data_IF_033693990820
#
_entry.id   IF_033693990820
#
_cell.length_a   1.000
_cell.length_b   1.000
_cell.length_c   1.000
_cell.angle_alpha   90.00
_cell.angle_beta   90.00
_cell.angle_gamma   90.00
#
_symmetry.space_group_name_H-M   'P 1'
#
loop_
_entity.id
_entity.type
_entity.pdbx_description
1 polymer ?
#
# COMPACT_ATOMS: atom_id res chain seq x y z
N UNK A 1 -9.44 4.71 -7.66
CA UNK A 1 -8.88 5.35 -6.50
C UNK A 1 -8.58 3.83 -5.55
N UNK A 2 -7.06 4.00 -4.60
CA UNK A 2 -6.66 3.08 -3.93
C UNK A 2 -6.41 3.47 -2.56
N UNK A 3 -6.12 2.96 -1.55
CA UNK A 3 -5.54 3.07 -0.25
C UNK A 3 -4.38 1.69 -0.20
N UNK A 4 -3.64 2.64 0.69
CA UNK A 4 -2.18 1.78 1.09
C UNK A 4 -1.75 1.79 2.03
N UNK A 5 -1.05 1.09 2.56
CA UNK A 5 -0.13 1.50 4.23
C UNK A 5 1.33 0.58 3.69
N UNK A 6 2.44 1.91 3.40
CA UNK A 6 3.84 2.21 3.16
C UNK A 6 4.43 2.27 4.08
N UNK A 7 5.68 1.84 4.34
CA UNK A 7 6.69 1.92 5.18
C UNK A 7 7.34 2.85 4.88
N UNK A 8 7.99 3.07 6.72
CA UNK A 8 8.96 4.63 6.56
C UNK A 8 7.67 5.91 6.49
N UNK A 9 8.13 6.93 6.94
CA UNK A 9 7.28 8.14 7.20
C UNK A 9 7.57 9.34 5.63
N UNK A 10 6.17 8.98 4.86
CA UNK A 10 6.41 9.99 4.18
C UNK A 10 6.22 11.52 4.04
N UNK A 11 7.27 12.24 3.56
CA UNK A 11 7.19 13.60 4.57
C UNK A 11 6.36 14.52 3.71
N UNK A 12 6.59 14.26 2.07
CA UNK A 12 5.31 14.94 1.09
C UNK A 12 3.82 14.65 1.93
N UNK A 13 3.03 15.62 1.48
CA UNK A 13 1.52 15.65 2.26
C UNK A 13 1.28 14.86 0.72
N UNK A 14 1.47 15.25 -0.42
CA UNK A 14 1.01 14.89 -1.83
C UNK A 14 2.18 14.99 -2.65
N UNK A 15 1.72 14.22 -3.96
CA UNK A 15 2.64 14.43 -5.12
C UNK A 15 2.31 13.38 -6.10
N UNK A 16 2.89 13.77 -7.30
CA UNK A 16 3.01 12.77 -8.38
C UNK A 16 4.01 12.28 -9.07
N UNK A 17 4.14 10.90 -8.91
CA UNK A 17 5.39 10.29 -9.64
C UNK A 17 5.35 9.85 -11.06
N UNK A 18 5.96 10.57 -11.78
CA UNK A 18 6.31 10.25 -13.46
C UNK A 18 7.36 9.71 -13.82
N UNK A 19 7.12 8.21 -13.83
CA UNK A 19 8.21 7.33 -13.83
C UNK A 19 8.01 5.95 -14.99
N UNK A 20 8.77 5.69 -16.04
CA UNK A 20 8.40 5.06 -16.42
C UNK A 20 8.64 3.07 -16.17
N UNK A 21 7.56 2.41 -16.39
CA UNK A 21 8.08 0.75 -16.02
C UNK A 21 8.32 0.27 -17.10
N UNK A 22 8.97 -0.77 -16.89
CA UNK A 22 9.35 -1.71 -17.60
C UNK A 22 9.39 -3.04 -16.49
N UNK A 23 9.24 -4.47 -17.58
CA UNK A 23 9.55 -5.57 -16.57
C UNK A 23 10.95 -5.86 -16.62
N UNK A 24 11.17 -6.47 -15.32
CA UNK A 24 12.37 -6.61 -14.98
C UNK A 24 12.97 -7.97 -15.65
N UNK A 25 14.77 -7.49 -15.98
CA UNK A 25 15.20 -8.31 -17.27
C UNK A 25 15.67 -9.77 -16.51
N UNK A 26 15.81 -9.67 -15.21
CA UNK A 26 16.08 -11.09 -14.63
C UNK A 26 15.25 -11.75 -13.90
N UNK A 27 13.96 -10.98 -13.61
CA UNK A 27 12.99 -11.66 -12.40
C UNK A 27 11.65 -11.74 -12.63
N UNK A 28 11.57 -12.75 -12.87
CA UNK A 28 10.04 -12.72 -14.02
C UNK A 28 8.79 -12.64 -13.26
N UNK A 29 7.75 -11.66 -13.48
CA UNK A 29 7.26 -11.44 -12.66
C UNK A 29 7.03 -9.56 -12.07
N UNK A 30 8.41 -9.31 -11.99
CA UNK A 30 8.56 -8.20 -11.38
C UNK A 30 8.95 -6.98 -12.54
N UNK A 31 8.61 -6.02 -11.81
CA UNK A 31 8.54 -4.72 -12.73
C UNK A 31 9.72 -3.84 -12.00
N UNK A 32 10.08 -2.72 -12.89
CA UNK A 32 11.20 -1.94 -12.54
C UNK A 32 11.09 -0.64 -13.02
N UNK A 33 11.34 0.41 -12.34
CA UNK A 33 11.40 1.92 -13.08
C UNK A 33 12.66 1.70 -14.31
N UNK A 34 12.20 1.75 -15.45
CA UNK A 34 13.70 1.70 -16.24
C UNK A 34 13.09 2.82 -17.55
N UNK A 35 14.43 3.17 -18.52
CA UNK A 35 14.35 4.30 -19.22
C UNK A 35 13.55 3.59 -20.82
N UNK A 36 13.11 2.46 -20.89
CA UNK A 36 12.65 1.91 -21.84
C UNK A 36 11.20 1.70 -21.58
N UNK A 37 10.76 1.85 -20.65
CA UNK A 37 9.62 1.38 -19.93
C UNK A 37 8.22 2.18 -20.35
N UNK A 38 7.47 1.73 -20.45
CA UNK A 38 5.73 2.95 -20.87
C UNK A 38 5.71 3.69 -19.58
N UNK A 39 5.27 4.90 -20.15
CA UNK A 39 4.94 6.04 -19.37
C UNK A 39 4.07 5.68 -18.27
N UNK A 40 4.19 6.21 -16.82
CA UNK A 40 3.07 5.81 -15.51
C UNK A 40 3.52 7.17 -14.72
N UNK A 41 1.98 7.06 -14.33
CA UNK A 41 1.65 8.51 -13.61
C UNK A 41 1.07 8.29 -12.41
N UNK A 42 1.39 8.14 -11.19
CA UNK A 42 0.53 7.80 -9.65
C UNK A 42 0.66 9.03 -8.74
N UNK A 43 -0.20 9.33 -8.40
CA UNK A 43 -0.87 10.60 -7.34
C UNK A 43 -0.85 9.77 -6.04
N UNK A 44 -0.21 10.68 -5.02
CA UNK A 44 -0.48 10.54 -3.65
C UNK A 44 -0.76 11.70 -3.01
N UNK A 45 -1.30 10.73 -2.24
CA UNK A 45 -2.09 11.80 -0.99
C UNK A 45 -1.49 11.13 0.35
N UNK A 46 -0.90 11.53 1.40
CA UNK A 46 -0.79 11.25 2.53
C UNK A 46 -2.27 11.67 3.85
N UNK A 47 -2.53 10.55 4.38
CA UNK A 47 -3.79 10.35 5.16
C UNK A 47 -3.17 10.29 6.41
N UNK A 48 -2.27 9.61 6.95
CA UNK A 48 -2.01 9.54 8.58
C UNK A 48 -0.70 8.77 8.47
N UNK A 49 0.15 9.63 9.31
CA UNK A 49 1.65 8.92 9.66
C UNK A 49 1.64 8.23 10.98
N UNK A 50 2.01 7.41 10.88
CA UNK A 50 2.24 6.24 12.22
C UNK A 50 3.39 6.02 12.14
N UNK A 51 3.91 5.67 13.65
CA UNK A 51 5.29 5.42 13.55
C UNK A 51 5.66 3.94 12.84
N UNK A 52 6.76 4.49 12.24
CA UNK A 52 7.13 3.56 10.63
C UNK A 52 6.47 2.94 9.86
N UNK A 53 5.30 3.77 9.34
CA UNK A 53 4.39 3.48 8.38
C UNK A 53 3.56 4.87 8.19
N UNK A 54 2.88 4.93 6.91
CA UNK A 54 2.13 6.22 6.10
C UNK A 54 0.58 5.51 5.58
N UNK A 55 -0.23 5.61 5.88
CA UNK A 55 -1.45 5.57 5.45
C UNK A 55 -1.62 6.28 4.30
N UNK A 56 -1.83 6.02 2.85
CA UNK A 56 -1.73 6.68 1.91
C UNK A 56 -3.22 6.38 0.86
N UNK A 57 -3.39 7.43 -0.26
CA UNK A 57 -4.43 7.34 -0.84
C UNK A 57 -3.65 7.22 -2.42
N UNK A 58 -3.86 6.76 -3.34
CA UNK A 58 -3.61 7.07 -4.61
C UNK A 58 -4.24 7.13 -5.32
N UNK A 59 -4.22 7.68 -6.41
CA UNK A 59 -5.00 7.79 -7.93
C UNK A 59 -3.83 7.59 -8.86
N UNK A 60 -4.52 6.64 -10.14
CA UNK A 60 -3.87 6.32 -11.13
C UNK A 60 -4.13 7.23 -12.56
N UNK A 61 -3.34 8.17 -12.98
CA UNK A 61 -3.50 7.94 -14.42
C UNK A 61 -3.16 7.34 -15.81
N UNK A 62 -2.31 6.39 -15.56
CA UNK A 62 -2.11 4.77 -15.88
C UNK A 62 -2.27 3.85 -15.46
N UNK A 63 -2.52 2.51 -15.63
CA UNK A 63 -2.70 1.51 -15.54
C UNK A 63 -1.53 0.21 -15.70
N UNK A 64 -0.26 0.77 -15.08
CA UNK A 64 0.57 -0.44 -15.40
C UNK A 64 1.01 -1.93 -14.39
N UNK A 65 1.24 -2.60 -14.78
CA UNK A 65 1.52 -4.26 -14.03
C UNK A 65 2.20 -3.50 -12.30
N UNK A 66 1.53 -3.41 -11.42
CA UNK A 66 2.43 -3.31 -10.36
C UNK A 66 2.55 -1.86 -10.19
N UNK A 67 1.75 -0.98 -10.65
CA UNK A 67 2.41 0.60 -10.62
C UNK A 67 2.68 1.25 -9.79
N UNK A 68 1.62 0.97 -8.56
CA UNK A 68 1.71 1.70 -6.70
C UNK A 68 3.13 0.89 -6.77
N UNK A 69 3.27 -0.29 -6.87
CA UNK A 69 4.00 -1.19 -5.92
C UNK A 69 5.39 -0.72 -6.60
N UNK A 70 5.93 -0.35 -7.42
CA UNK A 70 7.10 -0.03 -8.40
C UNK A 70 7.24 1.06 -7.68
N UNK A 71 6.01 2.10 -8.28
CA UNK A 71 6.48 3.78 -7.70
C UNK A 71 6.64 3.68 -6.44
N UNK A 72 6.08 3.50 -5.11
CA UNK A 72 6.43 3.32 -3.95
C UNK A 72 7.98 2.91 -3.62
N UNK A 73 8.03 1.69 -3.81
CA UNK A 73 9.55 1.04 -4.05
C UNK A 73 10.59 2.05 -4.50
N UNK A 74 10.45 2.87 -5.66
CA UNK A 74 11.12 3.92 -6.22
C UNK A 74 11.34 5.15 -4.92
N UNK A 75 10.43 5.48 -4.44
CA UNK A 75 10.25 6.33 -3.29
C UNK A 75 10.89 6.00 -2.02
N UNK A 76 11.53 4.64 -2.19
CA UNK A 76 12.39 4.38 -0.80
C UNK A 76 11.18 3.63 0.05
N UNK A 77 9.47 3.81 -0.07
CA UNK A 77 8.59 3.75 0.79
C UNK A 77 7.71 2.26 0.45
N UNK A 78 8.08 1.34 -0.11
CA UNK A 78 7.55 0.36 -0.90
C UNK A 78 6.50 -0.06 0.45
N UNK A 79 4.72 -0.56 -0.37
CA UNK A 79 4.31 -1.25 0.54
C UNK A 79 3.98 -2.08 1.52
N UNK A 80 3.53 -2.28 2.61
CA UNK A 80 4.04 -3.19 3.89
C UNK A 80 3.09 -4.49 3.15
N UNK A 81 3.92 -5.93 3.57
CA UNK A 81 3.60 -6.93 3.07
C UNK A 81 3.82 -7.07 1.64
N UNK A 82 4.62 -6.37 1.01
CA UNK A 82 4.96 -6.44 -0.51
C UNK A 82 5.67 -8.23 -0.60
N UNK A 83 5.43 -8.82 -1.35
CA UNK A 83 6.13 -9.86 -1.50
C UNK A 83 7.39 -9.85 -2.53
N UNK A 84 7.35 -8.64 -3.20
CA UNK A 84 7.79 -8.63 -5.01
C UNK A 84 8.96 -7.18 -4.06
N UNK A 85 8.36 -6.25 -3.85
CA UNK A 85 8.98 -5.33 -3.44
C UNK A 85 9.54 -4.75 -2.24
N UNK A 86 8.70 -5.90 -1.34
CA UNK A 86 9.70 -5.13 0.33
C UNK A 86 10.08 -7.02 0.67
N UNK A 87 10.09 -6.62 2.26
CA UNK A 87 10.50 -7.78 3.09
C UNK A 87 9.48 -8.99 3.04
N UNK A 88 8.28 -8.57 2.61
CA UNK A 88 7.41 -9.94 3.10
C UNK A 88 6.83 -10.10 4.22
N UNK A 89 7.43 -9.20 5.40
CA UNK A 89 6.97 -9.18 6.36
C UNK A 89 5.90 -9.19 6.76
N UNK A 90 4.91 -9.78 8.13
CA UNK A 90 3.52 -9.71 8.53
C UNK A 90 3.89 -8.52 9.64
N UNK A 91 2.82 -7.54 9.59
CA UNK A 91 2.30 -6.84 10.85
C UNK A 91 1.80 -7.33 11.93
N UNK A 92 2.36 -7.40 12.92
CA UNK A 92 2.05 -8.27 14.33
C UNK A 92 1.98 -7.37 15.56
N UNK A 93 1.37 -7.31 15.78
CA UNK A 93 0.52 -6.02 16.98
C UNK A 93 1.52 -5.96 18.10
N UNK A 94 2.49 -7.29 18.33
CA UNK A 94 3.81 -7.46 19.03
C UNK A 94 4.86 -6.32 18.61
N UNK A 95 4.84 -5.33 17.89
CA UNK A 95 6.16 -5.04 17.14
C UNK A 95 5.82 -3.57 17.33
N UNK A 96 4.71 -3.10 18.03
CA UNK A 96 4.36 -1.45 18.67
C UNK A 96 3.47 -1.58 19.57
N UNK A 97 3.15 -2.64 19.98
CA UNK A 97 2.48 -2.28 21.40
C UNK A 97 3.14 -2.70 22.64
N UNK A 98 3.78 -1.66 23.35
CA UNK A 98 4.38 -2.01 24.84
C UNK A 98 3.89 -3.66 25.15
N UNK A 99 4.57 -3.61 26.21
CA UNK A 99 3.72 -5.65 26.93
C UNK A 99 3.16 -6.10 26.24
N UNK A 100 3.00 -6.47 25.16
CA UNK A 100 2.41 -7.65 24.50
C UNK A 100 2.69 -9.05 25.06
N UNK A 101 1.20 -9.17 25.58
CA UNK A 101 1.08 -10.79 25.94
C UNK A 101 0.35 -11.43 25.09
N UNK A 102 0.67 -12.85 24.83
CA UNK A 102 0.15 -13.82 24.11
C UNK A 102 -1.18 -14.53 25.01
N UNK A 103 -1.75 -15.04 24.53
CA UNK A 103 -3.34 -15.18 25.06
C UNK A 103 -2.81 -16.87 25.52
N UNK A 104 -3.35 -17.15 26.90
CA UNK A 104 -2.92 -18.09 27.39
C UNK A 104 -2.99 -19.48 26.39
N UNK A 105 -4.08 -19.66 25.46
CA UNK A 105 -4.24 -20.52 24.38
C UNK A 105 -3.32 -21.02 23.14
N UNK A 106 -2.60 -19.49 22.95
CA UNK A 106 -2.26 -18.91 21.57
C UNK A 106 -0.52 -19.61 21.69
N UNK A 107 0.03 -20.36 21.11
CA UNK A 107 1.23 -20.50 20.97
C UNK A 107 2.32 -19.83 19.89
N UNK A 108 1.80 -19.29 18.95
CA UNK A 108 2.29 -18.19 18.16
C UNK A 108 1.15 -16.86 17.92
N UNK A 109 2.00 -16.02 17.94
CA UNK A 109 1.02 -14.69 17.36
C UNK A 109 0.22 -14.75 15.92
N UNK A 110 -0.91 -14.25 15.49
CA UNK A 110 -1.37 -13.58 14.55
C UNK A 110 -1.16 -12.96 13.81
N UNK A 111 -0.85 -12.19 13.04
CA UNK A 111 -0.84 -11.38 12.70
C UNK A 111 -1.53 -10.68 12.20
N UNK A 112 -2.00 -9.29 12.14
CA UNK A 112 -2.42 -8.54 12.06
C UNK A 112 -2.91 -7.76 10.48
N UNK A 113 -1.91 -8.20 9.69
CA UNK A 113 -2.01 -7.79 8.21
C UNK A 113 -0.30 -9.12 8.15
N UNK A 114 -0.60 -9.95 7.00
CA UNK A 114 -0.10 -10.95 6.24
C UNK A 114 -0.03 -10.82 4.89
N UNK A 115 -0.47 -10.14 4.11
CA UNK A 115 -0.72 -10.09 2.64
C UNK A 115 -0.76 -8.05 2.35
N UNK A 116 -0.19 -7.99 0.89
CA UNK A 116 -0.35 -7.03 0.17
C UNK A 116 -1.45 -5.57 0.88
N UNK A 117 -0.18 -4.30 1.33
CA UNK A 117 -1.13 -3.38 2.40
C UNK A 117 -1.76 -2.64 1.01
N UNK A 118 -2.54 -2.95 0.05
CA UNK A 118 -2.92 -2.35 -0.86
C UNK A 118 -4.82 -2.95 -1.73
N UNK A 119 -5.91 -1.71 -1.32
CA UNK A 119 -6.88 -1.90 -1.37
C UNK A 119 -7.36 -0.62 -2.58
N UNK A 120 -8.51 -1.72 -3.84
CA UNK A 120 -8.87 -0.64 -4.46
C UNK A 120 -9.76 -0.42 -4.00
N UNK A 121 -10.01 0.92 -3.46
CA UNK A 121 -11.54 1.52 -2.80
C UNK A 121 -12.48 2.08 -3.84
N UNK A 122 -11.95 2.28 -4.55
CA UNK A 122 -12.85 3.25 -5.61
C UNK A 122 -12.53 3.12 -7.59
N UNK A 123 -13.96 2.60 -8.34
CA UNK A 123 -13.34 3.16 -9.65
C UNK A 123 -14.28 3.96 -9.80
N UNK A 124 -14.34 5.35 -11.05
CA UNK A 124 -14.57 5.36 -11.77
C UNK A 124 -14.85 5.34 -13.12
N UNK A 125 -16.30 5.02 -13.14
CA UNK A 125 -16.15 4.85 -15.33
C UNK A 125 -17.23 5.65 -16.15
N UNK A 126 -17.09 5.65 -16.77
CA UNK A 126 -17.83 6.21 -18.50
C UNK A 126 -18.70 5.06 -18.79
N UNK A 127 -20.08 5.40 -18.33
CA UNK A 127 -20.84 4.54 -19.01
C UNK A 127 -21.33 4.80 -20.98
N UNK A 128 -21.82 3.28 -21.43
CA UNK A 128 -22.41 3.71 -22.41
C UNK A 128 -23.25 4.85 -23.02
N UNK A 129 -23.66 5.40 -22.08
CA UNK A 129 -25.06 6.38 -22.36
C UNK A 129 -24.38 8.03 -21.71
N UNK A 130 -23.02 7.49 -21.74
CA UNK A 130 -21.70 8.90 -21.33
C UNK A 130 -22.04 9.36 -19.51
N UNK A 131 -22.84 8.40 -19.12
CA UNK A 131 -23.16 8.28 -16.81
C UNK A 131 -22.08 8.83 -16.71
N UNK A 132 -21.15 8.96 -15.63
CA UNK A 132 -20.67 8.14 -14.57
C UNK A 132 -20.86 7.00 -13.47
N UNK A 133 -20.29 6.82 -13.61
CA UNK A 133 -20.73 5.39 -12.45
C UNK A 133 -19.92 5.02 -11.98
N UNK A 134 -19.62 5.18 -10.48
CA UNK A 134 -19.10 5.17 -9.32
C UNK A 134 -18.77 4.06 -8.81
N UNK A 135 -18.07 2.98 -8.47
CA UNK A 135 -18.09 1.58 -7.90
C UNK A 135 -17.28 2.05 -6.58
N UNK A 136 -17.95 1.62 -5.14
CA UNK A 136 -17.17 2.18 -3.79
C UNK A 136 -16.77 0.25 -3.18
N UNK A 137 -15.77 0.03 -2.77
CA UNK A 137 -15.57 -1.10 -1.88
C UNK A 137 -14.80 -0.24 -0.86
N UNK A 138 -15.46 -1.09 0.26
CA UNK A 138 -15.57 -0.51 1.65
C UNK A 138 -13.85 -1.55 1.96
N UNK A 139 -13.15 -1.01 2.76
CA UNK A 139 -11.94 -1.48 3.32
C UNK A 139 -11.98 -2.77 3.80
N UNK A 140 -11.15 -3.66 3.73
CA UNK A 140 -11.24 -5.14 3.95
C UNK A 140 -10.85 -5.42 5.38
N UNK A 141 -11.53 -6.06 6.04
CA UNK A 141 -11.59 -6.25 7.77
C UNK A 141 -10.13 -6.05 7.91
N UNK A 142 -9.32 -7.21 7.75
CA UNK A 142 -7.88 -7.28 8.10
C UNK A 142 -7.29 -5.79 8.09
N UNK A 143 -7.33 -4.85 6.92
CA UNK A 143 -7.12 -3.32 6.85
C UNK A 143 -7.80 -2.45 8.22
N UNK A 144 -8.82 -3.12 8.31
CA UNK A 144 -8.90 -2.42 9.40
C UNK A 144 -9.11 -2.43 10.07
N UNK A 145 -8.72 -3.72 11.16
CA UNK A 145 -8.05 -4.15 12.28
C UNK A 145 -6.95 -3.44 12.07
N UNK A 146 -5.86 -3.95 11.16
CA UNK A 146 -4.32 -3.43 11.37
C UNK A 146 -4.67 -1.88 11.76
N UNK A 147 -5.57 -1.29 11.00
CA UNK A 147 -5.50 0.41 11.16
C UNK A 147 -5.88 1.10 12.54
N UNK A 148 -6.94 0.21 13.29
CA UNK A 148 -7.36 0.48 14.10
C UNK A 148 -6.49 0.13 15.22
N UNK A 149 -5.42 -0.86 15.45
CA UNK A 149 -4.53 -0.90 16.58
C UNK A 149 -3.04 0.00 16.30
N UNK A 150 -3.40 0.09 14.50
CA UNK A 150 -1.94 1.03 14.50
C UNK A 150 -2.28 2.27 15.28
N UNK A 151 -3.17 2.62 14.99
CA UNK A 151 -4.28 4.00 15.80
C UNK A 151 -3.82 4.04 17.20
N UNK A 152 -4.19 2.95 18.07
CA UNK A 152 -4.04 2.98 19.15
C UNK A 152 -2.19 2.91 19.71
N UNK A 153 -1.79 2.02 19.22
CA UNK A 153 -0.12 1.34 19.70
C UNK A 153 0.56 2.25 18.85
N UNK A 154 0.68 2.56 17.45
CA UNK A 154 1.58 3.28 16.65
C UNK A 154 1.48 4.40 16.57
N UNK A 155 0.76 5.54 17.38
CA UNK A 155 0.88 6.98 17.17
C UNK A 155 2.48 7.59 16.62
N UNK A 156 2.44 8.61 16.14
CA UNK A 156 3.81 9.72 16.57
C UNK A 156 3.52 10.69 17.32
#
# INVERSE_FOLDING_TARGET
MYLGLVMGAVMQEEGTIEAPIEQHPAIPGRMRIGKNGKPSVTHFKVIERLRGFTWMEFGLETGRTHQIRVHMKHLEHPLVCDPLYSSAEPVLLSSFKKKFKLSQDASIEKPLLDRLALHASSIQLKGMDGKELILEAALSKDLQVAMIQMRKFAKC
#
